data_IF_285116713865
#
_entry.id   IF_285116713865
#
_cell.length_a   1.000
_cell.length_b   1.000
_cell.length_c   1.000
_cell.angle_alpha   90.00
_cell.angle_beta   90.00
_cell.angle_gamma   90.00
#
_symmetry.space_group_name_H-M   'P 1'
#
loop_
_entity.id
_entity.type
_entity.pdbx_description
1 polymer ?
#
# COMPACT_ATOMS: atom_id res chain seq x y z
N UNK A 1 7.87 14.00 -44.95
CA UNK A 1 6.95 13.40 -44.32
C UNK A 1 7.28 11.79 -44.04
N UNK A 2 8.11 11.74 -45.42
CA UNK A 2 8.79 9.95 -44.48
C UNK A 2 9.80 10.22 -43.64
N UNK A 3 10.30 10.96 -43.72
CA UNK A 3 11.49 10.56 -42.94
C UNK A 3 11.06 11.03 -41.51
N UNK A 4 9.93 11.61 -41.16
CA UNK A 4 9.97 12.02 -39.90
C UNK A 4 8.90 10.82 -39.50
N UNK A 5 8.45 9.66 -39.94
CA UNK A 5 7.38 8.61 -39.95
C UNK A 5 8.57 7.80 -39.64
N UNK A 6 9.56 7.53 -40.38
CA UNK A 6 11.01 6.49 -40.24
C UNK A 6 11.55 6.46 -38.99
N UNK A 7 11.61 8.27 -38.57
CA UNK A 7 12.73 9.02 -37.41
C UNK A 7 12.04 8.13 -36.12
N UNK A 8 10.45 8.15 -35.79
CA UNK A 8 9.87 7.91 -35.16
C UNK A 8 9.10 6.96 -34.81
N UNK A 9 8.86 5.72 -36.04
CA UNK A 9 8.13 4.40 -35.81
C UNK A 9 8.30 3.81 -35.12
N UNK A 10 10.22 2.90 -34.97
CA UNK A 10 11.10 2.25 -34.25
C UNK A 10 10.45 2.46 -32.34
N UNK A 11 10.31 3.57 -32.31
CA UNK A 11 9.49 3.74 -30.73
C UNK A 11 9.06 2.89 -30.18
N UNK A 12 7.70 2.59 -30.88
CA UNK A 12 7.20 1.52 -30.16
C UNK A 12 7.63 0.23 -30.41
N UNK A 13 8.40 -0.28 -31.16
CA UNK A 13 9.28 -1.50 -31.73
C UNK A 13 10.04 -1.39 -30.32
N UNK A 14 10.40 -0.27 -30.06
CA UNK A 14 11.86 -0.67 -28.78
C UNK A 14 11.03 -0.36 -27.02
N UNK A 15 9.93 0.10 -27.35
CA UNK A 15 9.04 0.08 -26.17
C UNK A 15 8.60 -1.51 -25.75
N UNK A 16 8.34 -2.32 -26.73
CA UNK A 16 7.88 -3.52 -26.71
C UNK A 16 9.15 -4.49 -26.67
N UNK A 17 9.73 -3.82 -27.14
CA UNK A 17 11.24 -4.42 -26.92
C UNK A 17 12.24 -5.35 -25.42
N UNK A 18 11.48 -3.80 -25.12
CA UNK A 18 12.01 -3.46 -23.37
C UNK A 18 11.12 -4.15 -22.57
N UNK A 19 9.71 -4.51 -23.10
CA UNK A 19 8.65 -4.86 -22.12
C UNK A 19 8.30 -6.52 -22.77
N UNK A 20 9.02 -7.05 -23.40
CA UNK A 20 8.99 -8.75 -23.59
C UNK A 20 10.08 -8.94 -24.09
N UNK A 21 10.87 -8.42 -24.46
CA UNK A 21 12.27 -8.92 -24.60
C UNK A 21 13.14 -8.63 -23.63
N UNK A 22 13.74 -7.69 -22.84
CA UNK A 22 14.21 -7.22 -21.70
C UNK A 22 13.48 -8.10 -20.15
N UNK A 23 12.46 -7.36 -19.92
CA UNK A 23 11.90 -7.42 -18.66
C UNK A 23 10.90 -8.73 -18.51
N UNK A 24 10.79 -9.05 -19.65
CA UNK A 24 9.82 -10.67 -19.83
C UNK A 24 8.64 -11.13 -19.05
N UNK A 25 8.22 -10.28 -18.15
CA UNK A 25 7.32 -10.66 -16.85
C UNK A 25 6.18 -11.64 -17.27
N UNK A 26 5.68 -11.50 -18.80
CA UNK A 26 4.55 -12.35 -19.60
C UNK A 26 5.04 -13.88 -19.33
N UNK A 27 6.75 -13.76 -19.96
CA UNK A 27 7.37 -14.94 -19.76
C UNK A 27 7.48 -15.96 -18.91
N UNK A 28 7.70 -15.32 -17.71
CA UNK A 28 8.28 -15.99 -16.79
C UNK A 28 7.03 -15.68 -15.65
N UNK A 29 6.14 -14.92 -15.56
CA UNK A 29 4.67 -15.44 -15.28
C UNK A 29 3.48 -16.24 -15.38
N UNK A 30 4.07 -17.32 -15.39
CA UNK A 30 2.67 -18.40 -16.55
C UNK A 30 1.35 -18.33 -15.65
N UNK A 31 0.33 -17.83 -15.81
CA UNK A 31 -0.64 -18.10 -15.50
C UNK A 31 -1.91 -18.34 -16.71
N UNK A 32 -2.77 -18.99 -16.06
CA UNK A 32 -3.83 -19.21 -16.92
C UNK A 32 -5.12 -18.58 -16.61
N UNK A 33 -5.15 -17.74 -15.61
CA UNK A 33 -5.96 -16.16 -15.26
C UNK A 33 -5.66 -15.00 -16.35
N UNK A 34 -6.39 -14.53 -17.11
CA UNK A 34 -6.52 -13.18 -17.91
C UNK A 34 -6.40 -12.40 -17.56
N UNK A 35 -7.32 -12.29 -16.13
CA UNK A 35 -6.36 -11.06 -15.59
C UNK A 35 -5.18 -10.76 -15.17
N UNK A 36 -4.74 -11.91 -14.69
CA UNK A 36 -3.17 -11.87 -14.21
C UNK A 36 -2.63 -11.35 -15.57
N UNK A 37 -2.90 -11.90 -16.42
CA UNK A 37 -2.14 -11.34 -17.95
C UNK A 37 -1.93 -10.27 -18.15
N UNK A 38 -3.02 -9.39 -18.21
CA UNK A 38 -3.61 -7.69 -18.23
C UNK A 38 -2.40 -7.02 -17.55
N UNK A 39 -2.77 -7.84 -16.22
CA UNK A 39 -2.07 -6.98 -14.66
C UNK A 39 -0.33 -7.13 -15.64
N UNK A 40 0.07 -8.17 -15.84
CA UNK A 40 1.71 -8.51 -16.05
C UNK A 40 1.61 -7.64 -17.09
N UNK A 41 0.91 -7.04 -18.41
CA UNK A 41 1.07 -5.94 -19.18
C UNK A 41 0.96 -4.89 -18.85
N UNK A 42 0.35 -4.40 -18.25
CA UNK A 42 -0.16 -3.22 -17.43
C UNK A 42 1.29 -2.53 -16.30
N UNK A 43 2.09 -3.46 -15.87
CA UNK A 43 3.04 -3.50 -14.94
C UNK A 43 4.05 -3.19 -15.64
N UNK A 44 4.48 -4.16 -17.17
CA UNK A 44 5.52 -3.95 -17.81
C UNK A 44 5.27 -3.27 -18.53
N UNK A 45 4.12 -2.02 -19.11
CA UNK A 45 3.85 -0.90 -19.40
C UNK A 45 4.64 0.45 -18.88
N UNK A 46 4.24 0.54 -17.10
CA UNK A 46 4.17 1.75 -16.62
C UNK A 46 5.79 1.53 -16.26
N UNK A 47 6.49 -0.16 -16.19
CA UNK A 47 8.26 -0.33 -15.52
C UNK A 47 8.92 0.64 -16.84
N UNK A 48 8.53 0.68 -17.94
CA UNK A 48 9.10 0.87 -19.23
C UNK A 48 8.61 2.31 -19.07
N UNK A 49 7.78 2.93 -19.32
CA UNK A 49 7.21 4.41 -19.08
C UNK A 49 8.37 4.82 -17.79
N UNK A 50 8.27 4.52 -16.95
CA UNK A 50 9.02 5.41 -15.51
C UNK A 50 10.64 4.59 -16.08
N UNK A 51 11.20 3.83 -16.68
CA UNK A 51 12.43 4.12 -17.03
C UNK A 51 12.96 4.85 -18.47
N UNK A 52 12.03 5.33 -19.34
CA UNK A 52 11.56 6.14 -20.48
C UNK A 52 11.71 7.56 -20.37
N UNK A 53 11.04 7.63 -18.51
CA UNK A 53 10.90 9.02 -18.36
C UNK A 53 12.13 9.82 -17.21
N UNK A 54 12.84 8.35 -17.06
CA UNK A 54 13.66 8.63 -15.74
C UNK A 54 15.34 8.93 -17.06
N UNK A 55 15.35 8.31 -17.86
CA UNK A 55 16.24 9.04 -19.11
C UNK A 55 16.31 10.16 -19.76
N UNK A 56 14.85 10.22 -19.82
CA UNK A 56 14.69 11.73 -20.63
C UNK A 56 14.78 12.62 -19.81
N UNK A 57 14.55 12.77 -18.34
CA UNK A 57 15.06 13.56 -17.13
C UNK A 57 16.94 13.53 -17.24
N UNK A 58 17.33 12.45 -16.87
CA UNK A 58 19.25 12.29 -16.97
C UNK A 58 19.60 12.88 -17.79
N UNK A 59 18.88 12.75 -19.61
CA UNK A 59 19.26 13.65 -20.40
C UNK A 59 18.99 14.90 -20.74
N UNK A 60 18.10 15.56 -20.13
CA UNK A 60 17.63 17.18 -19.84
C UNK A 60 18.48 17.46 -18.91
N UNK A 61 18.99 17.23 -17.16
CA UNK A 61 19.87 17.30 -16.54
C UNK A 61 20.94 17.63 -16.84
N UNK A 62 21.69 17.14 -18.21
CA UNK A 62 23.06 16.77 -18.60
C UNK A 62 23.89 16.09 -17.50
N UNK A 63 23.39 14.95 -16.90
CA UNK A 63 23.91 13.89 -16.65
C UNK A 63 25.03 13.09 -17.54
N UNK A 64 26.31 12.85 -16.91
CA UNK A 64 27.44 12.08 -17.93
C UNK A 64 26.49 10.63 -17.75
N UNK A 65 26.58 9.89 -19.22
CA UNK A 65 26.11 9.41 -19.95
C UNK A 65 26.50 8.25 -19.01
N UNK A 66 27.68 8.01 -18.49
CA UNK A 66 28.35 7.14 -17.65
C UNK A 66 27.71 6.53 -16.25
N UNK A 67 26.66 7.61 -16.11
CA UNK A 67 25.61 7.19 -14.62
C UNK A 67 24.26 7.17 -14.95
N UNK A 68 23.73 7.60 -16.31
CA UNK A 68 22.43 6.81 -16.73
C UNK A 68 22.40 5.24 -16.77
N UNK A 69 21.66 4.73 -15.78
CA UNK A 69 21.08 3.40 -15.45
C UNK A 69 20.69 2.47 -17.12
N UNK A 70 21.45 1.73 -17.19
CA UNK A 70 20.72 0.70 -18.24
C UNK A 70 19.23 -0.19 -18.02
N UNK A 71 18.92 -0.42 -18.68
CA UNK A 71 17.10 -0.78 -18.20
C UNK A 71 17.37 -1.83 -17.06
N UNK A 72 18.17 -2.99 -17.26
CA UNK A 72 18.52 -4.04 -16.06
C UNK A 72 18.85 -3.38 -14.64
N UNK A 73 19.72 -2.82 -14.62
CA UNK A 73 20.02 -2.32 -13.37
C UNK A 73 18.73 -1.33 -13.21
N UNK A 74 18.35 -0.39 -14.21
CA UNK A 74 17.14 0.65 -13.42
C UNK A 74 16.16 -0.40 -12.64
N UNK A 75 15.77 -1.32 -13.88
CA UNK A 75 14.53 -2.84 -13.22
C UNK A 75 15.13 -2.79 -11.64
N UNK A 76 16.78 -3.26 -11.82
CA UNK A 76 17.06 -4.30 -10.79
C UNK A 76 16.84 -3.16 -9.13
N UNK A 77 17.13 -2.15 -9.39
CA UNK A 77 16.68 -0.78 -8.18
C UNK A 77 15.27 -0.66 -7.96
N UNK A 78 14.56 -0.52 -8.60
CA UNK A 78 13.10 -0.31 -8.48
C UNK A 78 12.72 -1.30 -7.87
N UNK A 79 13.00 -2.39 -8.33
CA UNK A 79 12.46 -3.98 -7.48
C UNK A 79 13.23 -3.88 -6.04
N UNK A 80 14.34 -3.83 -5.87
CA UNK A 80 14.55 -3.25 -4.41
C UNK A 80 14.18 -2.53 -3.68
N UNK A 81 13.92 -0.90 -4.32
CA UNK A 81 13.54 -0.33 -3.14
C UNK A 81 11.85 -0.76 -3.11
N UNK A 82 11.27 -1.45 -3.98
CA UNK A 82 9.72 -1.72 -4.33
C UNK A 82 9.53 -2.58 -2.72
N UNK A 83 10.34 -3.61 -2.48
CA UNK A 83 10.37 -4.92 -2.00
C UNK A 83 10.05 -4.31 -0.52
N UNK A 84 11.60 -3.61 -0.49
CA UNK A 84 12.01 -3.23 0.94
C UNK A 84 11.67 -2.02 1.41
N UNK A 85 10.71 -0.87 0.84
CA UNK A 85 9.63 -0.11 0.61
C UNK A 85 9.63 0.41 2.33
N UNK A 86 10.18 1.27 2.89
CA UNK A 86 10.22 1.95 4.18
C UNK A 86 8.64 2.73 4.51
N UNK A 87 8.54 2.98 3.33
CA UNK A 87 7.01 3.84 3.31
C UNK A 87 5.94 2.70 3.60
N UNK A 88 5.35 2.56 4.71
CA UNK A 88 4.53 1.54 5.10
C UNK A 88 3.43 2.45 4.55
N UNK A 89 2.73 1.83 3.83
CA UNK A 89 1.21 1.82 3.23
C UNK A 89 0.64 1.65 4.81
N UNK A 90 0.31 3.23 5.01
CA UNK A 90 -0.81 3.41 5.95
C UNK A 90 -1.70 3.22 5.03
N UNK A 91 -2.71 2.18 5.24
CA UNK A 91 -3.81 1.65 4.62
C UNK A 91 -4.91 2.75 4.69
N UNK A 92 -4.55 3.95 4.13
CA UNK A 92 -5.76 4.63 3.99
C UNK A 92 -7.19 3.92 3.64
N UNK A 93 -7.59 3.21 5.10
CA UNK A 93 -9.35 3.15 4.34
C UNK A 93 -9.68 4.49 4.45
N UNK A 94 -10.14 5.00 3.39
CA UNK A 94 -10.57 5.75 2.77
C UNK A 94 -12.57 5.37 4.08
N UNK A 95 -11.81 6.42 4.99
CA UNK A 95 -12.31 7.33 6.20
C UNK A 95 -12.65 8.63 5.72
N UNK A 96 -13.67 9.16 5.10
CA UNK A 96 -13.71 10.32 4.88
C UNK A 96 -13.38 11.48 6.09
N UNK A 97 -12.23 11.95 5.97
CA UNK A 97 -12.10 13.11 7.43
C UNK A 97 -11.19 14.09 6.28
N UNK A 98 -12.48 14.80 5.74
CA UNK A 98 -11.84 16.57 5.16
C UNK A 98 -11.76 17.01 7.36
N UNK A 99 -11.29 17.99 7.41
CA UNK A 99 -10.94 19.13 8.40
C UNK A 99 -9.62 18.66 9.30
N UNK A 100 -8.22 19.04 9.49
CA UNK A 100 -7.24 19.52 10.14
C UNK A 100 -7.75 20.08 11.06
N UNK A 101 -8.01 20.21 12.24
CA UNK A 101 -7.38 21.13 13.72
C UNK A 101 -7.44 20.46 15.33
N UNK A 102 -6.73 20.33 15.79
CA UNK A 102 -6.62 20.97 17.49
C UNK A 102 -7.09 19.87 18.29
N UNK A 103 -6.09 19.69 19.10
CA UNK A 103 -6.23 18.57 20.40
C UNK A 103 -7.89 18.81 21.09
N UNK A 104 -7.90 17.16 21.21
CA UNK A 104 -8.93 16.74 21.54
C UNK A 104 -8.41 15.37 21.78
N UNK A 105 -8.97 14.39 22.94
CA UNK A 105 -8.41 13.29 23.26
C UNK A 105 -9.02 12.26 22.12
N UNK A 106 -7.40 12.10 21.19
CA UNK A 106 -8.00 10.90 19.53
C UNK A 106 -7.97 9.88 20.56
N UNK A 107 -9.51 9.76 20.15
CA UNK A 107 -10.59 8.38 20.53
C UNK A 107 -10.23 7.35 19.13
N UNK A 108 -8.96 6.90 18.74
CA UNK A 108 -8.67 5.82 17.77
C UNK A 108 -8.28 4.89 17.94
N UNK A 109 -9.03 3.76 17.16
CA UNK A 109 -9.46 2.45 17.39
C UNK A 109 -8.28 1.53 16.67
N UNK A 110 -7.70 1.15 17.71
CA UNK A 110 -6.52 -0.48 17.29
C UNK A 110 -7.03 -1.09 17.76
N UNK A 111 -6.86 -2.57 16.58
CA UNK A 111 -6.93 -3.86 16.73
C UNK A 111 -6.09 -4.50 18.26
N UNK A 112 -6.98 -5.43 18.74
CA UNK A 112 -6.33 -6.45 19.58
C UNK A 112 -4.79 -7.11 19.36
N UNK A 113 -5.49 -7.03 17.75
CA UNK A 113 -4.15 -8.55 17.31
C UNK A 113 -2.91 -7.68 17.17
N UNK A 114 -2.93 -6.08 17.22
CA UNK A 114 -1.30 -5.52 17.46
C UNK A 114 -0.51 -5.06 18.69
N UNK A 115 -1.62 -5.55 20.18
CA UNK A 115 -0.71 -5.60 21.12
C UNK A 115 0.27 -7.12 21.19
N UNK A 116 1.57 -6.92 21.88
CA UNK A 116 2.94 -7.35 21.85
C UNK A 116 2.56 -8.81 22.53
N UNK A 117 1.46 -8.74 23.41
CA UNK A 117 0.68 -9.99 24.21
C UNK A 117 0.36 -10.81 23.18
N UNK A 118 0.04 -10.48 21.98
CA UNK A 118 -1.08 -11.31 21.48
C UNK A 118 -0.21 -11.67 20.05
N UNK A 119 1.36 -11.53 20.35
CA UNK A 119 2.31 -11.66 19.02
C UNK A 119 1.96 -13.49 18.41
N UNK A 120 1.69 -14.63 19.08
CA UNK A 120 1.55 -15.59 18.91
C UNK A 120 0.06 -15.86 18.59
N UNK A 121 -0.67 -14.99 18.93
CA UNK A 121 -1.86 -15.46 18.16
C UNK A 121 -2.16 -14.89 16.93
N UNK A 122 -1.19 -13.82 16.76
CA UNK A 122 -1.50 -12.80 15.13
C UNK A 122 -0.40 -14.17 14.32
N UNK A 123 0.64 -14.78 14.41
CA UNK A 123 1.27 -15.99 14.17
C UNK A 123 0.38 -16.85 13.88
N UNK A 124 -0.26 -17.93 14.40
CA UNK A 124 -1.10 -18.21 14.35
C UNK A 124 -2.65 -18.45 13.39
N UNK A 125 -2.14 -16.84 12.78
CA UNK A 125 -3.64 -16.72 11.94
C UNK A 125 -4.84 -16.15 13.33
N UNK A 126 -5.02 -16.29 14.29
CA UNK A 126 -6.14 -16.53 15.43
C UNK A 126 -6.32 -14.84 15.42
N UNK A 127 -7.89 -14.91 15.37
CA UNK A 127 -8.49 -13.27 15.87
C UNK A 127 -8.77 -13.21 17.11
N UNK A 128 -8.09 -12.24 17.56
CA UNK A 128 -8.03 -11.71 18.99
C UNK A 128 -9.47 -10.73 19.21
N UNK A 129 -10.07 -11.18 20.21
CA UNK A 129 -11.57 -10.87 20.34
C UNK A 129 -11.94 -10.71 22.12
N UNK A 130 -12.32 -9.71 22.15
CA UNK A 130 -13.01 -9.16 23.62
C UNK A 130 -14.30 -8.50 23.72
N UNK A 131 -14.84 -8.27 24.69
CA UNK A 131 -16.05 -7.87 24.82
C UNK A 131 -16.37 -6.40 24.33
N UNK A 132 -17.36 -6.24 23.89
CA UNK A 132 -17.53 -4.81 23.92
C UNK A 132 -18.16 -3.79 24.58
N UNK A 133 -17.66 -2.47 25.53
CA UNK A 133 -18.14 -2.18 26.80
C UNK A 133 -19.59 -1.46 26.50
N UNK A 134 -20.09 -1.30 25.03
CA UNK A 134 -21.85 -1.07 24.86
C UNK A 134 -22.36 -1.73 24.41
N UNK A 135 -22.11 -2.77 23.71
CA UNK A 135 -23.52 -3.78 22.92
C UNK A 135 -22.99 -5.56 23.87
N UNK A 136 -21.53 -5.31 24.60
CA UNK A 136 -21.31 -6.89 24.96
C UNK A 136 -21.16 -7.79 24.45
N UNK A 137 -21.08 -7.59 23.24
CA UNK A 137 -20.99 -8.35 22.15
C UNK A 137 -19.22 -8.84 21.75
N UNK A 138 -19.23 -9.93 20.97
CA UNK A 138 -17.01 -9.88 20.39
C UNK A 138 -16.97 -8.61 19.80
N UNK A 139 -15.49 -8.46 20.13
CA UNK A 139 -15.34 -7.16 19.19
C UNK A 139 -13.76 -7.44 19.21
N UNK A 140 -12.78 -7.13 18.12
CA UNK A 140 -11.66 -7.36 18.10
C UNK A 140 -11.05 -5.90 18.17
N UNK A 141 -11.40 -4.45 18.66
CA UNK A 141 -10.89 -3.14 18.46
C UNK A 141 -11.41 -2.77 20.25
N UNK A 142 -10.23 -2.14 20.34
CA UNK A 142 -9.86 -1.19 21.29
C UNK A 142 -9.78 0.81 21.33
N UNK A 143 -10.36 1.05 22.12
CA UNK A 143 -10.05 2.81 21.95
C UNK A 143 -8.71 3.04 22.64
N UNK A 144 -7.77 3.89 22.28
CA UNK A 144 -6.39 3.96 22.58
C UNK A 144 -7.17 5.37 23.47
N UNK A 145 -7.40 6.43 23.59
CA UNK A 145 -7.76 7.56 24.13
C UNK A 145 -8.64 6.72 25.81
N UNK A 146 -9.01 5.57 25.90
CA UNK A 146 -9.70 4.99 26.58
C UNK A 146 -9.42 3.91 27.68
N UNK A 147 -7.75 3.38 26.79
CA UNK A 147 -7.54 2.35 27.42
C UNK A 147 -6.04 2.31 28.15
N UNK A 148 -5.69 2.13 29.20
CA UNK A 148 -4.40 1.63 29.63
C UNK A 148 -3.65 0.77 29.51
N UNK A 149 -2.88 0.85 28.30
CA UNK A 149 -1.89 -0.63 27.92
C UNK A 149 -0.51 -1.13 29.08
N UNK A 150 -0.57 -0.67 29.89
CA UNK A 150 0.41 -0.68 30.94
C UNK A 150 -0.96 -1.56 32.13
N UNK A 151 -2.08 -0.70 32.19
CA UNK A 151 -2.28 -1.50 33.27
C UNK A 151 -3.58 -2.83 32.82
N UNK A 152 -3.27 -2.90 31.56
CA UNK A 152 -3.55 -4.08 30.90
C UNK A 152 -5.22 -3.67 30.79
N UNK A 153 -5.79 -2.69 30.80
CA UNK A 153 -7.14 -2.31 31.45
C UNK A 153 -7.68 -1.57 29.86
N UNK A 154 -8.43 -2.54 29.04
CA UNK A 154 -8.91 -2.26 27.75
C UNK A 154 -10.33 -1.88 27.81
N UNK A 155 -10.46 -0.69 26.76
CA UNK A 155 -12.21 -0.24 26.29
C UNK A 155 -12.57 -0.90 25.02
N UNK A 156 -12.86 -2.34 25.21
CA UNK A 156 -13.21 -2.57 24.08
C UNK A 156 -14.51 -1.92 22.89
N UNK A 157 -14.26 -1.65 21.81
CA UNK A 157 -15.42 -1.36 20.76
C UNK A 157 -15.51 -1.93 19.72
N UNK A 158 -16.75 -1.73 19.25
CA UNK A 158 -17.13 -2.42 17.91
C UNK A 158 -16.78 -1.60 16.54
N UNK A 159 -15.55 -2.49 15.67
CA UNK A 159 -15.15 -1.84 14.50
C UNK A 159 -16.26 -0.82 13.50
N UNK A 160 -15.74 -0.55 12.81
CA UNK A 160 -16.44 0.07 11.61
C UNK A 160 -17.10 -0.68 10.80
N UNK A 161 -16.31 -1.41 10.46
CA UNK A 161 -16.75 -2.95 9.46
C UNK A 161 -18.28 -3.98 10.36
N UNK A 162 -18.41 -3.62 11.36
CA UNK A 162 -19.39 -4.41 12.11
C UNK A 162 -21.05 -4.22 12.02
N UNK A 163 -21.23 -3.05 11.41
CA UNK A 163 -22.66 -1.86 10.88
C UNK A 163 -23.22 -1.94 12.52
N UNK A 164 -22.91 -1.53 13.25
CA UNK A 164 -22.98 -0.97 14.93
C UNK A 164 -22.48 -0.19 14.84
N UNK A 165 -22.89 0.85 15.67
CA UNK A 165 -23.11 2.95 16.30
C UNK A 165 -22.26 2.63 17.00
N UNK A 166 -21.66 1.45 17.89
CA UNK A 166 -20.73 1.38 19.54
C UNK A 166 -19.50 2.44 19.10
N UNK A 167 -18.84 2.54 18.17
CA UNK A 167 -18.17 3.56 17.92
C UNK A 167 -18.45 4.92 18.31
N UNK A 168 -19.43 5.26 17.34
CA UNK A 168 -20.03 6.65 17.29
C UNK A 168 -20.99 7.44 18.20
N UNK A 169 -21.25 6.11 19.04
CA UNK A 169 -22.16 5.86 20.52
C UNK A 169 -21.22 6.59 21.19
N UNK A 170 -19.61 5.82 21.60
CA UNK A 170 -18.14 5.96 21.94
C UNK A 170 -17.90 7.59 21.89
N UNK A 171 -17.78 8.04 20.23
CA UNK A 171 -17.17 9.34 20.68
C UNK A 171 -18.59 10.12 21.38
N UNK A 172 -19.46 10.17 21.02
CA UNK A 172 -20.60 11.40 21.19
C UNK A 172 -21.10 10.85 22.89
N UNK A 173 -20.59 9.95 23.73
CA UNK A 173 -20.57 9.70 25.38
C UNK A 173 -18.75 9.84 25.85
N UNK A 174 -18.41 11.21 25.88
CA UNK A 174 -17.09 10.75 26.30
C UNK A 174 -16.99 11.20 28.13
N UNK A 175 -16.77 9.79 28.34
CA UNK A 175 -17.24 9.05 29.76
C UNK A 175 -16.38 9.20 30.81
N UNK A 176 -15.48 10.03 31.06
CA UNK A 176 -14.92 10.63 32.49
C UNK A 176 -13.81 9.47 32.61
#
# INVERSE_FOLDING_TARGET
>A
MVELFFSKFSTIDVHDHLRQGSLAIEREWITQSWMHRVFGTILGMVVVDAYLTYRHESTERQFVESTVLNFSDFVSQLAHQLIFNEHTMKRTLRTDSGSTSTDEPSHTLKAFGDLPQYSEARKAGKRVQRQCRLCHKKCSYYCVGCSDVHLKSFYGVCGPRSHRACFSEHLASPSI
#
